data_IF_825738777777
#
_entry.id   IF_825738777777
#
_cell.length_a   1.000
_cell.length_b   1.000
_cell.length_c   1.000
_cell.angle_alpha   90.00
_cell.angle_beta   90.00
_cell.angle_gamma   90.00
#
_symmetry.space_group_name_H-M   'P 1'
#
loop_
_entity.id
_entity.type
_entity.pdbx_description
1 polymer ?
#
# COMPACT_ATOMS: atom_id res chain seq x y z
N UNK A 1 -36.17 -36.00 10.75
CA UNK A 1 -35.88 -34.80 11.63
C UNK A 1 -34.44 -34.85 11.16
N UNK A 2 -33.32 -35.49 10.86
CA UNK A 2 -32.04 -35.22 10.65
C UNK A 2 -31.67 -34.43 9.52
N UNK A 3 -32.55 -34.58 8.47
CA UNK A 3 -32.66 -33.60 7.44
C UNK A 3 -32.40 -31.87 7.50
N UNK A 4 -33.73 -32.22 8.20
CA UNK A 4 -33.43 -30.82 8.17
C UNK A 4 -32.83 -29.88 9.30
N UNK A 5 -32.02 -30.82 10.07
CA UNK A 5 -30.74 -30.76 11.04
C UNK A 5 -29.86 -30.25 10.10
N UNK A 6 -29.37 -31.15 8.97
CA UNK A 6 -28.19 -30.60 7.98
C UNK A 6 -28.68 -29.42 7.25
N UNK A 7 -29.45 -29.33 6.88
CA UNK A 7 -29.77 -27.76 6.41
C UNK A 7 -29.87 -26.96 7.01
N UNK A 8 -30.31 -26.36 8.21
CA UNK A 8 -29.85 -25.51 8.99
C UNK A 8 -28.65 -25.26 9.65
N UNK A 9 -28.31 -26.25 9.81
CA UNK A 9 -27.01 -26.08 9.85
C UNK A 9 -25.73 -25.41 8.46
N UNK A 10 -25.95 -25.80 7.41
CA UNK A 10 -25.42 -25.37 6.51
C UNK A 10 -25.64 -24.17 6.33
N UNK A 11 -27.13 -23.63 6.05
CA UNK A 11 -27.30 -22.39 6.23
C UNK A 11 -27.20 -21.09 7.03
N UNK A 12 -26.66 -21.63 8.14
CA UNK A 12 -26.25 -20.87 9.30
C UNK A 12 -24.75 -20.67 8.65
N UNK A 13 -24.28 -21.43 8.24
CA UNK A 13 -22.27 -21.88 8.33
C UNK A 13 -22.46 -20.84 6.85
N UNK A 14 -23.41 -20.44 5.86
CA UNK A 14 -22.89 -20.22 4.99
C UNK A 14 -23.48 -18.41 5.09
N UNK A 15 -24.69 -18.21 5.69
CA UNK A 15 -24.54 -16.63 6.58
C UNK A 15 -23.46 -16.23 7.50
N UNK A 16 -22.47 -17.25 8.17
CA UNK A 16 -21.15 -16.81 9.09
C UNK A 16 -20.45 -16.50 7.69
N UNK A 17 -20.12 -16.97 6.80
CA UNK A 17 -19.38 -16.46 5.37
C UNK A 17 -19.32 -15.08 4.85
N UNK A 18 -19.50 -14.02 5.66
CA UNK A 18 -19.24 -12.99 5.34
C UNK A 18 -18.27 -12.77 4.91
N UNK A 19 -17.73 -12.21 3.42
CA UNK A 19 -16.71 -11.73 2.64
C UNK A 19 -16.50 -10.46 3.73
N UNK A 20 -15.03 -11.15 4.06
CA UNK A 20 -14.63 -9.05 4.64
C UNK A 20 -13.89 -8.53 3.80
N UNK A 21 -14.39 -7.95 3.05
CA UNK A 21 -13.87 -6.74 1.78
C UNK A 21 -13.03 -6.06 2.55
N UNK A 22 -11.70 -6.68 2.50
CA UNK A 22 -10.69 -5.53 2.24
C UNK A 22 -10.62 -4.35 1.78
N UNK A 23 -11.04 -3.76 2.23
CA UNK A 23 -11.08 -2.03 1.72
C UNK A 23 -9.56 -1.52 1.08
N UNK A 24 -9.58 -1.84 -0.33
CA UNK A 24 -8.43 -1.54 -1.37
C UNK A 24 -8.17 -1.03 -1.98
N UNK A 25 -6.96 0.05 -2.03
CA UNK A 25 -6.50 1.28 -2.54
C UNK A 25 -6.92 1.13 -3.60
N UNK A 26 -7.41 2.13 -4.53
CA UNK A 26 -7.63 2.20 -6.12
C UNK A 26 -6.32 1.80 -6.79
N UNK A 27 -6.62 0.83 -7.78
CA UNK A 27 -5.60 0.89 -8.76
C UNK A 27 -4.91 2.13 -9.28
N UNK A 28 -5.82 2.63 -9.95
CA UNK A 28 -5.30 4.22 -10.66
C UNK A 28 -4.06 4.82 -9.68
N UNK A 29 -4.77 5.14 -8.37
CA UNK A 29 -3.69 5.36 -7.42
C UNK A 29 -2.69 4.58 -6.89
N UNK A 30 -2.46 3.28 -7.03
CA UNK A 30 -1.35 2.54 -7.26
C UNK A 30 -0.22 2.70 -8.17
N UNK A 31 -1.08 2.85 -9.39
CA UNK A 31 -0.26 3.35 -10.70
C UNK A 31 0.28 4.45 -10.77
N UNK A 32 -0.26 5.73 -10.14
CA UNK A 32 0.31 7.03 -10.10
C UNK A 32 1.56 6.83 -8.78
N UNK A 33 1.13 6.19 -7.77
CA UNK A 33 2.40 6.13 -7.11
C UNK A 33 3.40 5.38 -7.67
N UNK A 34 3.39 4.52 -8.18
CA UNK A 34 4.56 3.76 -8.92
C UNK A 34 5.20 4.85 -9.93
N UNK A 35 4.54 5.53 -10.77
CA UNK A 35 5.05 6.42 -11.31
C UNK A 35 5.74 7.86 -10.64
N UNK A 36 5.16 7.90 -9.80
CA UNK A 36 5.77 8.97 -8.93
C UNK A 36 7.36 8.70 -7.90
N UNK A 37 6.94 7.49 -7.68
CA UNK A 37 8.35 7.07 -7.32
C UNK A 37 10.14 6.73 -7.97
N UNK A 38 8.91 5.95 -9.65
CA UNK A 38 9.79 6.13 -10.45
C UNK A 38 10.54 7.47 -11.18
N UNK A 39 9.70 8.52 -11.35
CA UNK A 39 10.47 9.57 -11.37
C UNK A 39 11.33 10.53 -10.08
N UNK A 40 10.77 10.12 -9.10
CA UNK A 40 11.99 10.64 -8.17
C UNK A 40 13.05 9.50 -8.26
N UNK A 41 13.25 8.66 -8.66
CA UNK A 41 14.63 7.33 -8.94
C UNK A 41 14.70 6.94 -7.32
N UNK A 42 13.25 6.43 -6.81
CA UNK A 42 12.89 5.68 -5.15
C UNK A 42 13.13 4.24 -5.59
N UNK A 43 13.33 3.78 -6.69
CA UNK A 43 13.10 2.64 -6.99
C UNK A 43 14.15 1.98 -6.77
N UNK A 44 14.09 0.70 -5.49
CA UNK A 44 14.96 0.04 -5.15
C UNK A 44 15.59 0.73 -3.63
N UNK A 45 15.37 2.40 -3.71
CA UNK A 45 16.01 2.85 -2.66
C UNK A 45 15.00 2.78 -1.19
N UNK A 46 14.01 2.77 -1.38
CA UNK A 46 12.72 2.22 -0.34
C UNK A 46 12.18 0.84 -0.94
N UNK A 47 11.99 0.05 0.29
CA UNK A 47 11.14 -1.46 0.26
C UNK A 47 9.88 -1.24 -0.10
N UNK A 48 9.59 -0.77 -1.39
CA UNK A 48 8.07 -0.43 -1.60
C UNK A 48 8.31 -1.97 -2.37
N UNK A 49 7.53 -2.81 -1.92
CA UNK A 49 6.45 -3.95 -2.78
C UNK A 49 5.35 -3.43 -3.36
N UNK A 50 5.15 -2.84 -4.44
CA UNK A 50 4.25 -2.50 -5.68
C UNK A 50 2.94 -3.32 -5.42
N UNK A 51 2.79 -4.77 -5.40
CA UNK A 51 2.58 -5.98 -5.21
C UNK A 51 1.51 -5.92 -4.06
N UNK A 52 2.12 -5.24 -2.80
CA UNK A 52 1.45 -4.59 -1.75
C UNK A 52 0.58 -3.12 -1.80
N UNK A 53 -0.80 -3.55 -1.01
CA UNK A 53 -1.63 -2.43 -0.88
C UNK A 53 -1.25 -1.80 -0.13
N UNK A 54 -0.26 -0.45 -0.28
CA UNK A 54 0.38 0.43 0.39
C UNK A 54 -1.01 1.12 1.61
N UNK A 55 -1.54 0.97 1.65
CA UNK A 55 -2.71 1.50 2.83
C UNK A 55 -3.03 0.41 3.73
N UNK A 56 -2.66 -0.97 3.27
CA UNK A 56 -2.79 -1.99 4.50
C UNK A 56 -1.58 -2.47 4.86
N UNK A 57 -0.40 -2.03 4.17
CA UNK A 57 1.07 -2.42 4.71
C UNK A 57 1.78 -1.43 5.91
N UNK A 58 1.96 -1.93 6.90
CA UNK A 58 2.77 -1.49 8.12
C UNK A 58 4.46 -0.50 7.77
N UNK A 59 4.74 -1.18 6.48
CA UNK A 59 5.72 0.08 6.03
C UNK A 59 5.53 1.08 5.46
N UNK A 60 4.05 1.02 5.29
CA UNK A 60 3.90 2.51 4.07
C UNK A 60 3.52 3.07 4.96
N UNK A 61 2.64 3.31 6.06
CA UNK A 61 1.53 3.79 6.78
C UNK A 61 2.41 5.36 7.31
N UNK A 62 4.10 5.21 7.50
CA UNK A 62 4.70 6.38 7.68
C UNK A 62 5.07 7.11 6.87
N UNK A 63 4.90 6.58 5.47
CA UNK A 63 5.16 7.48 4.26
C UNK A 63 3.34 7.86 3.30
N UNK A 64 2.39 7.45 3.78
CA UNK A 64 1.83 7.37 2.76
C UNK A 64 0.02 7.30 3.92
N UNK A 65 -0.32 8.38 3.49
CA UNK A 65 -1.76 8.48 4.84
C UNK A 65 -2.82 8.21 3.44
N UNK A 66 -3.47 6.84 4.13
CA UNK A 66 -5.22 6.58 3.60
C UNK A 66 -6.19 7.07 4.39
N UNK A 67 -7.28 7.26 3.49
CA UNK A 67 -8.61 7.39 4.22
C UNK A 67 -9.09 6.57 2.99
N UNK A 68 -10.27 5.54 3.91
CA UNK A 68 -10.75 4.50 3.48
C UNK A 68 -12.60 4.87 3.64
N UNK A 69 -13.30 5.87 4.20
CA UNK A 69 -14.21 6.16 4.61
C UNK A 69 -15.01 6.11 3.38
N UNK A 70 -14.61 6.52 1.84
CA UNK A 70 -15.37 6.53 0.41
C UNK A 70 -15.72 5.36 0.38
N UNK A 71 -16.98 5.73 0.03
CA UNK A 71 -17.76 4.72 -1.00
C UNK A 71 -18.38 3.34 0.07
N UNK A 72 -18.97 4.20 1.46
CA UNK A 72 -19.88 3.12 2.27
C UNK A 72 -18.28 2.61 2.82
N UNK A 73 -17.41 3.02 3.03
CA UNK A 73 -15.89 2.01 3.88
C UNK A 73 -15.47 0.89 2.87
N UNK A 74 -16.03 0.92 1.44
CA UNK A 74 -15.57 -0.25 0.47
C UNK A 74 -14.30 0.46 -0.06
N UNK A 75 -14.14 1.51 -0.18
CA UNK A 75 -12.67 2.19 -1.12
C UNK A 75 -11.53 3.00 -0.15
N UNK A 76 -10.43 2.74 -0.41
CA UNK A 76 -9.22 3.55 0.53
C UNK A 76 -8.78 4.40 -0.53
N UNK A 77 -8.53 5.61 -0.71
CA UNK A 77 -7.84 6.83 -1.51
C UNK A 77 -6.54 7.18 -0.53
N UNK A 78 -5.74 7.48 -1.27
CA UNK A 78 -4.11 8.32 -0.45
C UNK A 78 -5.00 9.84 -0.58
N UNK A 79 -4.54 10.11 0.75
CA UNK A 79 -5.10 11.24 0.83
C UNK A 79 -3.32 12.45 1.41
N UNK A 80 -2.53 11.52 1.43
CA UNK A 80 -1.01 12.23 1.59
C UNK A 80 -0.18 11.57 1.65
N UNK A 81 0.96 12.04 0.98
CA UNK A 81 2.27 11.32 0.61
C UNK A 81 3.24 12.12 1.39
N UNK A 82 4.37 11.67 2.15
CA UNK A 82 5.36 12.19 2.71
C UNK A 82 6.12 11.65 2.44
N UNK A 83 6.96 12.68 1.53
CA UNK A 83 8.67 12.49 0.95
C UNK A 83 9.64 13.11 1.81
N UNK A 84 10.55 12.77 2.33
CA UNK A 84 11.91 13.16 3.30
C UNK A 84 12.83 13.25 2.26
N UNK A 85 13.29 13.82 1.86
CA UNK A 85 14.74 13.86 1.53
C UNK A 85 15.78 13.69 2.71
N UNK A 86 16.17 12.58 2.10
CA UNK A 86 17.34 12.80 3.09
C UNK A 86 18.61 13.52 2.32
N UNK A 87 19.09 14.60 2.71
CA UNK A 87 19.92 14.76 2.11
C UNK A 87 21.44 14.03 2.75
N UNK A 88 21.55 13.09 1.63
CA UNK A 88 23.28 12.56 1.54
C UNK A 88 24.26 13.42 1.79
N UNK A 89 24.74 13.37 2.82
CA UNK A 89 26.04 13.81 3.13
C UNK A 89 26.82 13.44 2.23
N UNK A 90 26.84 14.23 1.30
CA UNK A 90 27.96 14.21 0.24
C UNK A 90 29.39 15.07 1.12
N UNK A 91 29.82 14.07 1.80
CA UNK A 91 30.95 14.43 2.22
C UNK A 91 32.26 13.21 1.64
N UNK A 92 32.79 13.49 0.69
CA UNK A 92 34.23 13.53 0.60
C UNK A 92 34.72 12.63 -0.36
N UNK A 93 34.76 13.02 -1.34
CA UNK A 93 35.66 12.64 -2.37
C UNK A 93 36.14 13.29 -3.17
N UNK A 94 36.66 14.48 -3.21
CA UNK A 94 37.48 15.24 -3.54
C UNK A 94 39.18 14.54 -4.36
N UNK A 95 38.90 13.22 -5.24
CA UNK A 95 40.09 12.92 -5.97
C UNK A 95 40.52 13.93 -6.48
N UNK A 96 41.15 15.00 -5.82
CA UNK A 96 42.34 15.77 -6.89
C UNK A 96 43.00 14.52 -7.39
N UNK A 97 42.93 14.52 -9.34
CA UNK A 97 43.75 14.45 -10.15
C UNK A 97 43.88 15.30 -10.94
N UNK A 98 45.19 16.10 -11.28
CA UNK A 98 46.26 16.81 -11.95
C UNK A 98 45.88 16.10 -13.43
N UNK A 99 45.52 17.12 -14.26
CA UNK A 99 45.99 17.39 -15.57
C UNK A 99 46.42 18.58 -16.30
N UNK A 100 47.29 18.80 -16.83
CA UNK A 100 47.94 19.88 -17.54
C UNK A 100 48.80 20.96 -16.55
#
# INVERSE_FOLDING_TARGET
MKKLLFYTFFLILFLKFGFTRSEKLDMHEVTAMKEIWEKLGLVGKKKWDFDKDPCSSENWQFFVVCNCSFESNTTCRVTQLHLVRRADSDENSFATQSAD
#
